data_IF_401171316101
#
_entry.id   IF_401171316101
#
_cell.length_a   1.000
_cell.length_b   1.000
_cell.length_c   1.000
_cell.angle_alpha   90.00
_cell.angle_beta   90.00
_cell.angle_gamma   90.00
#
_symmetry.space_group_name_H-M   'P 1'
#
loop_
_entity.id
_entity.type
_entity.pdbx_description
1 polymer ?
#
# COMPACT_ATOMS: atom_id res chain seq x y z
N UNK A 1 20.65 6.64 -11.92
CA UNK A 1 19.68 7.44 -13.23
C UNK A 1 18.39 7.31 -11.99
N UNK A 2 18.08 8.06 -10.69
CA UNK A 2 16.85 8.72 -10.41
C UNK A 2 16.13 8.49 -10.83
N UNK A 3 15.18 7.28 -10.53
CA UNK A 3 13.93 7.86 -10.96
C UNK A 3 12.95 8.38 -9.86
N UNK A 4 12.89 9.45 -9.13
CA UNK A 4 12.23 9.65 -8.64
C UNK A 4 10.77 10.04 -9.04
N UNK A 5 9.85 9.68 -8.08
CA UNK A 5 8.56 9.57 -8.48
C UNK A 5 7.82 10.50 -9.10
N UNK A 6 7.97 10.82 -10.02
CA UNK A 6 7.39 12.42 -10.79
C UNK A 6 5.83 11.95 -11.20
N UNK A 7 4.62 12.20 -10.42
CA UNK A 7 3.64 12.89 -11.46
C UNK A 7 2.50 12.06 -12.13
N UNK A 8 2.45 10.57 -11.84
CA UNK A 8 1.27 9.92 -11.82
C UNK A 8 0.00 9.64 -9.97
N UNK A 9 0.22 9.89 -9.47
CA UNK A 9 -0.51 10.54 -8.18
C UNK A 9 -0.41 11.12 -6.89
N UNK A 10 -0.84 12.15 -6.97
CA UNK A 10 -0.49 13.13 -6.59
C UNK A 10 -1.01 12.88 -4.97
N UNK A 11 -1.74 11.90 -4.87
CA UNK A 11 -2.22 11.35 -3.31
C UNK A 11 -2.61 10.14 -3.21
N UNK A 12 -1.44 9.09 -2.69
CA UNK A 12 -1.76 7.73 -2.60
C UNK A 12 -1.99 7.78 -1.34
N UNK A 13 -2.87 6.88 -0.56
CA UNK A 13 -3.15 6.40 0.76
C UNK A 13 -3.65 4.76 0.68
N UNK A 14 -2.49 4.49 1.65
CA UNK A 14 -2.44 3.02 1.86
C UNK A 14 -3.48 3.05 3.49
N UNK A 15 -4.26 2.22 3.16
CA UNK A 15 -5.29 1.67 3.55
C UNK A 15 -4.82 0.05 4.91
N UNK A 16 -5.32 -0.22 6.21
CA UNK A 16 -5.29 -1.27 6.37
C UNK A 16 -5.82 -2.00 6.18
N UNK A 17 -5.92 -3.65 5.86
CA UNK A 17 -6.83 -4.32 5.60
C UNK A 17 -8.20 -4.89 6.65
N UNK A 18 -7.33 -4.46 7.96
CA UNK A 18 -8.14 -4.93 9.84
C UNK A 18 -8.59 -3.41 9.85
N UNK A 19 -8.03 -2.44 9.61
CA UNK A 19 -8.37 -0.98 9.66
C UNK A 19 -8.77 -0.48 8.69
N UNK A 20 -9.49 -0.72 7.47
CA UNK A 20 -9.59 0.49 6.56
C UNK A 20 -10.32 2.06 6.71
N UNK A 21 -10.53 1.99 8.16
CA UNK A 21 -11.38 3.56 8.48
C UNK A 21 -10.37 4.38 8.36
N UNK A 22 -9.41 4.23 9.04
CA UNK A 22 -7.90 5.23 8.90
C UNK A 22 -6.88 4.33 7.88
N UNK A 23 -6.45 5.87 7.32
CA UNK A 23 -5.23 5.21 6.75
C UNK A 23 -3.97 5.22 7.71
N UNK A 24 -3.11 4.48 6.56
CA UNK A 24 -1.89 4.19 7.13
C UNK A 24 -1.06 5.54 6.94
N UNK A 25 -0.19 5.93 8.73
CA UNK A 25 0.56 6.67 8.78
C UNK A 25 1.86 6.43 8.70
N UNK A 26 2.87 7.74 8.06
CA UNK A 26 4.36 7.15 7.69
C UNK A 26 5.09 7.66 9.01
N UNK A 27 5.50 6.72 9.23
CA UNK A 27 6.27 6.39 10.66
C UNK A 27 7.86 6.20 10.57
N UNK A 28 8.54 7.10 11.14
CA UNK A 28 9.97 6.75 11.44
C UNK A 28 10.39 5.61 12.03
N UNK A 29 11.00 4.59 11.64
CA UNK A 29 11.73 3.52 12.30
C UNK A 29 13.07 4.01 12.31
N UNK A 30 13.49 2.75 13.49
CA UNK A 30 14.85 3.00 13.93
C UNK A 30 16.02 2.78 12.64
N UNK A 31 15.33 1.67 11.64
CA UNK A 31 16.79 1.93 10.42
C UNK A 31 15.58 2.32 9.01
N UNK A 32 14.91 2.44 9.32
CA UNK A 32 13.67 2.85 7.75
C UNK A 32 12.28 3.49 8.15
N UNK A 33 11.83 4.38 7.35
CA UNK A 33 10.83 4.70 7.27
C UNK A 33 9.35 3.68 6.83
N UNK A 34 8.03 3.26 7.58
CA UNK A 34 7.46 2.42 6.81
C UNK A 34 6.08 3.00 7.64
N UNK A 35 5.30 3.04 6.35
CA UNK A 35 3.84 3.05 7.05
C UNK A 35 3.18 2.02 7.91
N UNK A 36 2.35 3.02 9.15
CA UNK A 36 2.14 1.29 10.16
C UNK A 36 0.73 2.51 10.27
N UNK A 37 0.02 0.87 10.51
CA UNK A 37 -1.71 1.19 11.18
C UNK A 37 -1.46 2.06 12.07
N UNK A 38 -2.78 3.30 12.13
CA UNK A 38 -3.20 3.99 13.78
C UNK A 38 -3.31 3.33 14.48
N UNK A 39 -3.63 2.00 14.55
CA UNK A 39 -4.15 0.92 15.88
C UNK A 39 -2.80 -0.12 16.56
N UNK A 40 -1.63 0.68 16.00
CA UNK A 40 -0.66 -0.13 15.92
C UNK A 40 -0.31 -0.06 17.81
N UNK A 41 -0.69 0.65 18.58
CA UNK A 41 -0.35 0.89 19.94
C UNK A 41 -1.69 0.73 20.92
N UNK A 42 -2.82 0.37 19.79
CA UNK A 42 -3.83 -0.17 20.93
C UNK A 42 -4.15 -0.87 21.95
N UNK A 43 -4.19 -1.05 23.03
CA UNK A 43 -4.08 -1.76 24.01
C UNK A 43 -4.71 -2.97 24.19
N UNK A 44 -6.01 -3.43 23.27
CA UNK A 44 -6.35 -4.24 23.61
C UNK A 44 -6.03 -5.62 22.43
N UNK A 45 -5.89 -4.76 21.10
CA UNK A 45 -5.81 -5.15 19.58
C UNK A 45 -4.59 -4.21 19.00
N UNK A 46 -3.38 -4.96 19.11
CA UNK A 46 -2.76 -3.79 18.57
C UNK A 46 -2.63 -4.32 17.18
N UNK A 47 -2.38 -3.48 15.95
CA UNK A 47 -2.68 -4.14 14.79
C UNK A 47 -0.92 -3.99 14.47
N UNK A 48 -0.05 -5.37 14.07
CA UNK A 48 1.13 -5.00 13.60
C UNK A 48 1.35 -4.93 11.87
N UNK A 49 0.50 -4.48 11.35
CA UNK A 49 0.40 -4.22 10.01
C UNK A 49 1.83 -3.05 9.36
N UNK A 50 2.53 -3.26 9.08
CA UNK A 50 3.32 -1.95 8.69
C UNK A 50 3.93 -2.86 7.29
N UNK A 51 4.36 -1.68 6.87
CA UNK A 51 4.72 -1.64 5.26
C UNK A 51 5.92 -0.71 5.11
N UNK A 52 6.75 -1.20 4.75
CA UNK A 52 8.28 -0.67 4.63
C UNK A 52 8.26 0.27 3.44
N UNK A 53 8.57 1.65 3.49
CA UNK A 53 8.50 2.63 2.35
C UNK A 53 9.37 1.90 1.22
N UNK A 54 10.47 1.04 1.15
CA UNK A 54 11.06 0.06 -0.16
C UNK A 54 9.91 -0.66 -0.69
N UNK A 55 9.09 -1.29 0.17
CA UNK A 55 8.30 -2.38 -0.25
C UNK A 55 7.39 -1.53 -0.80
N UNK A 56 6.79 -0.52 -0.37
CA UNK A 56 5.18 0.58 -0.70
C UNK A 56 5.86 1.19 -2.02
N UNK A 57 6.93 1.93 -2.34
CA UNK A 57 7.91 2.48 -3.71
C UNK A 57 7.43 1.16 -4.72
N UNK A 58 8.39 0.21 -4.16
CA UNK A 58 8.44 -1.10 -5.23
C UNK A 58 6.90 -1.82 -5.44
N UNK A 59 6.00 -1.76 -4.66
CA UNK A 59 4.29 -2.04 -5.26
C UNK A 59 3.87 -0.82 -5.88
N UNK A 60 3.91 0.31 -6.04
CA UNK A 60 3.69 1.46 -6.57
C UNK A 60 4.03 1.46 -8.14
N UNK A 61 5.51 1.34 -8.08
CA UNK A 61 6.10 1.47 -9.32
C UNK A 61 5.77 0.19 -10.36
N UNK A 62 4.93 -1.17 -9.28
CA UNK A 62 4.80 -1.90 -10.41
C UNK A 62 3.29 -1.88 -10.80
N UNK A 63 2.29 -0.84 -9.95
CA UNK A 63 0.99 -0.44 -10.08
C UNK A 63 1.24 0.69 -11.55
N UNK A 64 2.02 1.60 -11.58
CA UNK A 64 2.25 2.79 -12.57
C UNK A 64 3.11 1.75 -13.80
N UNK A 65 3.65 0.74 -13.48
CA UNK A 65 4.00 -0.12 -15.01
C UNK A 65 2.51 -0.27 -15.59
N UNK A 66 2.04 -0.98 -15.02
CA UNK A 66 0.74 -1.84 -15.48
C UNK A 66 -0.43 -1.06 -16.00
N UNK A 67 -0.62 0.64 -14.98
CA UNK A 67 -0.67 1.44 -15.64
C UNK A 67 -0.41 2.48 -17.11
N UNK A 68 0.90 2.26 -16.99
CA UNK A 68 1.30 3.23 -18.12
C UNK A 68 1.30 2.25 -19.35
N UNK A 69 1.82 0.91 -19.57
CA UNK A 69 1.26 -0.02 -20.47
C UNK A 69 0.12 -0.66 -20.82
N UNK A 70 -0.67 -0.02 -19.73
CA UNK A 70 -2.14 -0.09 -20.72
C UNK A 70 -2.78 1.07 -21.34
N UNK A 71 -2.39 2.05 -20.68
CA UNK A 71 -3.08 3.58 -21.45
C UNK A 71 -2.06 3.69 -23.11
N UNK A 72 -0.48 2.86 -22.86
CA UNK A 72 -0.27 2.87 -24.52
C UNK A 72 -1.06 2.32 -25.26
N UNK A 73 -2.06 1.36 -24.70
CA UNK A 73 -2.94 0.34 -25.57
C UNK A 73 -4.15 1.28 -25.63
N UNK A 74 -4.56 2.78 -24.63
CA UNK A 74 -5.66 3.30 -25.73
C UNK A 74 -6.76 3.27 -24.48
N UNK A 75 -7.17 2.23 -23.57
CA UNK A 75 -7.57 2.33 -22.45
C UNK A 75 -6.92 2.40 -21.19
N UNK A 76 -7.83 4.01 -20.63
CA UNK A 76 -7.14 4.31 -19.73
C UNK A 76 -8.11 2.90 -18.16
N UNK A 77 -7.45 2.41 -17.94
CA UNK A 77 -8.37 1.00 -16.78
C UNK A 77 -8.41 1.48 -15.90
N UNK A 78 -9.73 1.93 -15.37
CA UNK A 78 -10.05 1.97 -14.03
C UNK A 78 -9.11 0.81 -13.26
N UNK A 79 -8.35 0.90 -12.40
CA UNK A 79 -7.58 -0.54 -11.62
C UNK A 79 -8.42 -0.64 -10.36
N UNK A 80 -9.35 0.15 -10.27
CA UNK A 80 -10.85 -0.52 -9.04
C UNK A 80 -11.02 -1.67 -8.93
N UNK A 81 -10.33 -2.36 -7.60
CA UNK A 81 -10.22 -3.90 -7.59
C UNK A 81 -8.66 -4.61 -7.93
N UNK A 82 -8.04 -4.09 -8.74
CA UNK A 82 -6.86 -4.48 -8.63
C UNK A 82 -5.99 -5.00 -7.81
N UNK A 83 -6.08 -6.44 -7.66
CA UNK A 83 -4.98 -6.81 -6.47
C UNK A 83 -3.21 -7.75 -7.01
N UNK A 84 -2.51 -7.40 -6.15
CA UNK A 84 -1.52 -8.00 -6.15
C UNK A 84 -0.98 -8.47 -4.90
N UNK A 85 -0.06 -9.64 -5.22
CA UNK A 85 0.52 -10.25 -3.98
C UNK A 85 2.20 -9.84 -4.17
N UNK A 86 2.75 -9.37 -3.14
CA UNK A 86 4.23 -9.26 -3.23
C UNK A 86 4.98 -9.23 -1.86
N UNK A 87 5.96 -10.28 -1.87
CA UNK A 87 6.58 -10.16 -0.90
C UNK A 87 5.77 -10.69 0.34
N UNK A 88 4.82 -11.21 0.27
CA UNK A 88 3.94 -11.41 1.35
C UNK A 88 3.19 -10.54 1.80
N UNK A 89 3.16 -9.54 0.75
CA UNK A 89 1.87 -8.44 1.44
C UNK A 89 0.98 -8.12 0.31
N UNK A 90 0.05 -8.52 0.14
CA UNK A 90 -1.38 -7.98 -0.64
C UNK A 90 -1.67 -6.62 -0.79
N UNK A 91 -1.88 -5.64 -1.70
CA UNK A 91 -2.14 -4.52 -2.49
C UNK A 91 -3.43 -4.78 -2.51
N UNK A 92 -4.27 -4.22 -2.60
CA UNK A 92 -5.89 -4.31 -3.51
C UNK A 92 -6.07 -2.64 -3.42
N UNK A 93 -6.49 -2.11 -4.72
CA UNK A 93 -6.95 -0.67 -4.93
C UNK A 93 -8.25 -1.22 -4.51
N UNK A 94 -8.75 -0.27 -3.52
CA UNK A 94 -10.44 -0.04 -3.17
C UNK A 94 -10.98 1.02 -4.36
N UNK A 95 -10.27 2.11 -4.23
CA UNK A 95 -10.81 3.17 -5.69
C UNK A 95 -9.54 4.08 -5.88
N UNK A 96 -9.44 4.31 -7.26
CA UNK A 96 -8.61 5.12 -8.26
C UNK A 96 -9.96 6.21 -8.53
N UNK A 97 -9.63 7.36 -8.09
CA UNK A 97 -10.02 8.77 -8.73
C UNK A 97 -9.31 9.53 -9.97
N UNK A 98 -9.72 9.43 -11.21
CA UNK A 98 -8.72 9.89 -11.80
C UNK A 98 -9.19 11.04 -11.91
N UNK A 99 -9.80 11.93 -11.52
CA UNK A 99 -10.19 13.64 -11.54
C UNK A 99 -8.90 14.03 -10.33
N UNK A 100 -9.61 13.61 -9.54
CA UNK A 100 -8.50 13.93 -8.18
C UNK A 100 -6.95 13.28 -8.11
N UNK A 101 -6.63 12.37 -8.70
CA UNK A 101 -5.20 11.73 -9.00
C UNK A 101 -4.86 11.44 -8.07
N UNK A 102 -5.49 10.20 -7.35
CA UNK A 102 -5.84 10.14 -6.35
C UNK A 102 -6.19 8.39 -6.23
N UNK A 103 -5.43 7.69 -5.17
CA UNK A 103 -5.76 6.23 -5.10
C UNK A 103 -5.41 5.57 -4.30
N UNK A 104 -6.47 5.19 -3.39
CA UNK A 104 -6.48 4.59 -2.17
C UNK A 104 -6.38 2.93 -2.36
N UNK A 105 -5.40 2.47 -2.06
CA UNK A 105 -4.89 0.81 -1.84
C UNK A 105 -4.92 -0.04 -0.10
N UNK A 106 -5.40 -0.45 0.19
CA UNK A 106 -5.21 -1.52 1.33
C UNK A 106 -4.14 -2.76 0.81
N UNK A 107 -3.76 -2.25 2.50
CA UNK A 107 -2.31 -3.14 2.08
C UNK A 107 -2.89 -4.81 3.55
N UNK A 108 -2.61 -6.02 3.59
CA UNK A 108 -2.58 -6.90 4.02
C UNK A 108 -1.13 -7.12 4.66
N UNK A 109 -0.16 -7.17 4.95
CA UNK A 109 0.86 -7.65 5.35
C UNK A 109 1.11 -9.22 5.80
N UNK A 110 0.68 -9.81 5.55
CA UNK A 110 0.60 -11.37 6.34
C UNK A 110 1.94 -11.91 6.66
N UNK A 111 2.83 -11.26 6.45
CA UNK A 111 4.04 -12.10 7.03
C UNK A 111 4.61 -11.45 8.60
N UNK A 112 4.13 -10.15 9.21
CA UNK A 112 3.70 -10.02 10.14
C UNK A 112 2.98 -10.67 10.72
N UNK A 113 1.93 -10.94 10.48
CA UNK A 113 0.53 -11.50 11.04
C UNK A 113 1.09 -12.71 10.89
N UNK A 114 2.03 -13.86 10.39
CA UNK A 114 2.25 -14.70 10.33
C UNK A 114 3.08 -15.15 11.47
N UNK A 115 4.04 -14.22 11.96
CA UNK A 115 5.24 -14.19 13.14
C UNK A 115 4.57 -14.44 14.31
N UNK A 116 3.43 -13.56 14.39
CA UNK A 116 2.24 -13.72 15.76
C UNK A 116 1.28 -15.12 16.40
N UNK A 117 1.37 -15.62 14.86
CA UNK A 117 0.60 -17.44 15.22
C UNK A 117 0.81 -18.45 15.40
N UNK A 118 2.52 -17.98 15.93
CA UNK A 118 3.30 -19.53 16.26
C UNK A 118 3.80 -19.69 17.67
N UNK A 119 3.11 -18.49 18.55
CA UNK A 119 3.23 -18.35 19.68
C UNK A 119 2.10 -19.09 21.11
N UNK A 120 1.18 -19.62 20.34
CA UNK A 120 0.16 -20.74 21.17
C UNK A 120 0.50 -22.01 21.26
#
# INVERSE_FOLDING_TARGET
>A
MASMITGFWKTVTFYCKNHPEQPMELKQGAYSAYYGCSHEFDENNPCHNRLNLIDAEKALQKIMDNLTGANLMGDMPDLTNYKMSKNGVEYKVIKHDTFSDSISIMVDNQKIMMGQAKEL
#
